data_IF_357044838224
#
_entry.id   IF_357044838224
#
_cell.length_a   1.000
_cell.length_b   1.000
_cell.length_c   1.000
_cell.angle_alpha   90.00
_cell.angle_beta   90.00
_cell.angle_gamma   90.00
#
_symmetry.space_group_name_H-M   'P 1'
#
loop_
_entity.id
_entity.type
_entity.pdbx_description
1 polymer ?
#
# COMPACT_ATOMS: atom_id res chain seq x y z
N UNK A 1 19.51 12.34 28.52
CA UNK A 1 18.16 12.06 28.89
C UNK A 1 17.02 12.49 27.93
N UNK A 2 17.04 13.13 27.44
CA UNK A 2 16.17 13.82 26.19
C UNK A 2 15.75 13.09 24.63
N UNK A 3 16.65 12.14 24.16
CA UNK A 3 16.37 11.25 23.27
C UNK A 3 15.77 10.29 23.16
N UNK A 4 15.49 9.45 24.29
CA UNK A 4 15.09 8.56 24.62
C UNK A 4 13.57 8.71 24.32
N UNK A 5 12.95 9.56 24.93
CA UNK A 5 11.23 10.17 25.08
C UNK A 5 10.71 10.34 23.73
N UNK A 6 11.86 10.76 23.05
CA UNK A 6 11.04 11.59 21.18
C UNK A 6 10.82 9.96 20.42
N UNK A 7 11.99 8.90 20.52
CA UNK A 7 12.06 7.79 19.42
C UNK A 7 11.11 6.83 20.51
N UNK A 8 10.53 6.72 21.36
CA UNK A 8 9.45 6.50 22.27
C UNK A 8 7.84 6.57 21.73
N UNK A 9 7.75 7.73 21.68
CA UNK A 9 6.38 8.68 21.25
C UNK A 9 6.36 8.54 19.66
N UNK A 10 7.45 8.28 18.94
CA UNK A 10 7.78 8.12 17.34
C UNK A 10 7.16 6.80 16.93
N UNK A 11 7.37 5.13 17.72
CA UNK A 11 6.92 4.45 17.26
C UNK A 11 5.25 3.86 17.51
N UNK A 12 4.35 4.88 18.69
CA UNK A 12 3.50 4.08 19.71
C UNK A 12 2.64 4.57 18.06
N UNK A 13 2.51 5.44 17.12
CA UNK A 13 1.73 6.48 16.80
C UNK A 13 1.52 6.17 15.56
N UNK A 14 2.71 5.31 14.42
CA UNK A 14 2.56 4.91 13.29
C UNK A 14 2.48 3.92 13.13
N UNK A 15 2.03 2.64 14.28
CA UNK A 15 1.94 1.61 14.33
C UNK A 15 0.54 1.20 13.37
N UNK A 16 -0.55 1.73 14.05
CA UNK A 16 -1.97 1.63 13.27
C UNK A 16 -1.57 2.23 11.93
N UNK A 17 -0.74 3.27 11.23
CA UNK A 17 -0.73 3.23 9.92
C UNK A 17 -0.03 2.58 9.24
N UNK A 18 1.27 2.16 9.80
CA UNK A 18 1.99 1.10 8.94
C UNK A 18 1.77 -0.30 8.94
N UNK A 19 1.02 -0.72 10.06
CA UNK A 19 -0.04 -2.09 10.14
C UNK A 19 -0.74 -2.10 9.12
N UNK A 20 -1.71 -1.79 8.33
CA UNK A 20 -2.01 -1.35 7.41
C UNK A 20 -1.49 -1.53 6.03
N UNK A 21 -0.03 -1.54 5.97
CA UNK A 21 0.69 -1.40 4.78
C UNK A 21 1.26 -2.64 4.45
N UNK A 22 0.64 -3.19 5.87
CA UNK A 22 1.98 -4.96 6.40
C UNK A 22 1.50 -5.76 6.82
N UNK A 23 0.83 -6.90 6.19
CA UNK A 23 0.56 -7.82 7.62
C UNK A 23 1.74 -8.97 6.92
N UNK A 24 2.47 -9.15 8.03
CA UNK A 24 3.19 -10.28 7.87
C UNK A 24 4.49 -9.57 9.03
N UNK A 25 5.39 -10.39 8.54
CA UNK A 25 5.99 -10.63 10.41
C UNK A 25 7.20 -9.37 11.18
N UNK A 26 6.98 -8.91 12.16
CA UNK A 26 7.74 -8.91 13.43
C UNK A 26 7.32 -9.74 14.24
N UNK A 27 7.77 -10.64 14.90
CA UNK A 27 7.85 -11.72 15.90
C UNK A 27 6.42 -11.22 16.99
N UNK A 28 5.04 -11.32 17.01
CA UNK A 28 3.82 -10.62 17.48
C UNK A 28 3.66 -12.48 17.26
N UNK A 29 3.21 -12.43 18.17
CA UNK A 29 2.01 -13.42 18.20
C UNK A 29 0.25 -12.88 17.99
N UNK A 30 0.05 -12.84 16.48
CA UNK A 30 -1.54 -12.02 16.38
C UNK A 30 -1.91 -13.69 15.52
N UNK A 31 -2.98 -14.26 16.19
CA UNK A 31 -3.64 -14.71 14.88
C UNK A 31 -3.94 -14.16 13.55
N UNK A 32 -3.21 -14.67 12.94
CA UNK A 32 -3.36 -14.22 11.38
C UNK A 32 -4.89 -13.67 11.00
N UNK A 33 -4.93 -12.65 10.66
CA UNK A 33 -6.22 -12.35 10.06
C UNK A 33 -5.98 -12.45 8.27
N UNK A 34 -6.26 -14.20 7.82
CA UNK A 34 -5.95 -14.39 6.91
C UNK A 34 -6.17 -13.55 5.70
N UNK A 35 -5.42 -12.92 4.58
CA UNK A 35 -5.29 -12.06 3.42
C UNK A 35 -6.76 -12.39 2.90
N UNK A 36 -6.72 -13.96 2.80
CA UNK A 36 -7.86 -14.24 2.42
C UNK A 36 -9.24 -13.96 2.42
N UNK A 37 -9.46 -13.84 3.87
CA UNK A 37 -10.59 -13.18 4.43
C UNK A 37 -10.87 -11.90 4.56
N UNK A 38 -9.51 -11.32 3.87
CA UNK A 38 -9.49 -9.71 3.66
C UNK A 38 -9.98 -9.19 1.65
N UNK A 39 -9.80 -10.41 0.95
CA UNK A 39 -10.59 -10.69 -0.79
C UNK A 39 -11.77 -11.21 -0.33
N UNK A 40 -12.06 -12.12 0.57
CA UNK A 40 -13.53 -12.70 0.37
C UNK A 40 -14.47 -11.81 1.70
N UNK A 41 -14.01 -10.08 2.43
CA UNK A 41 -14.96 -9.35 2.59
C UNK A 41 -15.68 -8.53 1.61
N UNK A 42 -14.61 -8.33 0.48
CA UNK A 42 -14.46 -7.49 -0.52
C UNK A 42 -15.74 -8.07 -1.69
N UNK A 43 -16.34 -8.83 -1.74
CA UNK A 43 -16.57 -9.78 -2.75
C UNK A 43 -18.15 -9.60 -2.88
N UNK A 44 -18.94 -9.03 -1.92
CA UNK A 44 -19.92 -9.35 -1.51
C UNK A 44 -20.95 -8.13 -2.55
N UNK A 45 -20.72 -6.98 -2.51
CA UNK A 45 -21.53 -5.67 -3.50
C UNK A 45 -21.43 -5.36 -5.02
N UNK A 46 -21.26 -5.48 -5.79
CA UNK A 46 -21.51 -5.47 -7.05
C UNK A 46 -20.81 -6.39 -8.33
N UNK A 47 -21.60 -7.56 -8.76
CA UNK A 47 -21.51 -8.76 -9.57
C UNK A 47 -22.18 -8.83 -10.90
N UNK A 48 -23.31 -7.75 -11.03
CA UNK A 48 -24.17 -7.83 -11.96
C UNK A 48 -24.08 -6.93 -13.29
N UNK A 49 -22.88 -5.91 -13.29
CA UNK A 49 -22.70 -4.82 -14.53
C UNK A 49 -21.95 -5.63 -15.85
N UNK A 50 -20.68 -6.22 -15.46
CA UNK A 50 -19.68 -6.05 -16.60
C UNK A 50 -19.25 -7.60 -17.58
N UNK A 51 -19.95 -7.44 -18.54
CA UNK A 51 -19.48 -8.13 -19.40
C UNK A 51 -18.94 -7.31 -20.90
N UNK A 52 -19.98 -5.83 -21.01
CA UNK A 52 -19.44 -4.84 -21.65
C UNK A 52 -17.71 -4.37 -21.59
N UNK A 53 -17.36 -3.64 -20.26
CA UNK A 53 -16.10 -3.64 -19.82
C UNK A 53 -14.63 -4.11 -20.12
N UNK A 54 -15.29 -5.40 -19.94
CA UNK A 54 -13.80 -6.60 -20.94
C UNK A 54 -13.70 -6.31 -22.07
N UNK A 55 -14.03 -5.83 -22.98
CA UNK A 55 -13.91 -5.86 -24.34
C UNK A 55 -13.10 -4.68 -24.60
N UNK A 56 -13.55 -3.73 -23.53
CA UNK A 56 -12.91 -2.26 -23.72
C UNK A 56 -11.60 -1.89 -23.08
N UNK A 57 -11.94 -3.13 -22.25
CA UNK A 57 -9.83 -2.77 -21.58
C UNK A 57 -8.87 -3.39 -22.54
N UNK A 58 -9.51 -4.93 -22.99
CA UNK A 58 -8.28 -5.46 -23.72
C UNK A 58 -8.01 -4.66 -25.08
N UNK A 59 -9.12 -3.77 -25.29
CA UNK A 59 -9.07 -3.00 -26.64
C UNK A 59 -7.84 -2.04 -26.64
N UNK A 60 -8.73 -1.18 -25.36
CA UNK A 60 -7.43 -0.18 -24.94
C UNK A 60 -5.66 -0.48 -24.58
N UNK A 61 -5.61 -1.19 -24.16
CA UNK A 61 -4.15 -2.16 -24.02
C UNK A 61 -3.70 -2.35 -25.13
N UNK A 62 -4.30 -2.95 -26.37
CA UNK A 62 -4.11 -3.09 -27.62
C UNK A 62 -3.65 -2.08 -28.67
N UNK A 63 -4.18 -0.89 -28.39
CA UNK A 63 -3.98 0.33 -29.37
C UNK A 63 -2.83 0.98 -28.34
N UNK A 64 -2.87 0.59 -26.79
CA UNK A 64 -1.19 1.44 -26.41
C UNK A 64 -0.13 1.03 -27.29
N UNK A 65 0.01 -0.58 -26.71
CA UNK A 65 1.19 -1.29 -27.40
C UNK A 65 1.52 -1.14 -28.86
N UNK A 66 0.59 -0.97 -29.70
CA UNK A 66 0.57 -0.61 -31.06
C UNK A 66 0.75 1.00 -31.99
N UNK A 67 0.16 1.86 -30.83
CA UNK A 67 0.68 3.29 -30.92
C UNK A 67 1.74 3.46 -30.73
N UNK A 68 2.17 3.16 -29.65
CA UNK A 68 4.10 3.32 -29.13
C UNK A 68 5.01 2.47 -29.86
N UNK A 69 5.96 2.96 -30.61
CA UNK A 69 7.37 2.14 -30.75
C UNK A 69 8.20 1.75 -29.47
N UNK A 70 8.16 2.86 -28.57
CA UNK A 70 9.08 2.91 -27.80
C UNK A 70 8.53 2.46 -26.26
N UNK A 71 9.51 1.41 -25.63
CA UNK A 71 8.60 0.83 -24.58
C UNK A 71 8.18 1.96 -23.13
N UNK A 72 8.95 2.84 -22.70
CA UNK A 72 8.94 3.43 -21.95
C UNK A 72 7.66 4.55 -22.43
N UNK A 73 7.25 4.94 -23.34
CA UNK A 73 6.20 5.59 -23.87
C UNK A 73 4.33 4.40 -23.77
N UNK A 74 4.88 3.16 -23.88
CA UNK A 74 3.53 2.34 -23.72
C UNK A 74 3.36 2.26 -22.52
N UNK A 75 4.61 1.75 -21.43
CA UNK A 75 4.70 1.70 -20.25
C UNK A 75 4.06 3.16 -19.37
N UNK A 76 4.27 4.50 -19.38
CA UNK A 76 3.70 5.45 -19.42
C UNK A 76 1.95 5.33 -19.65
N UNK A 77 1.69 5.37 -20.72
CA UNK A 77 0.49 4.95 -21.51
C UNK A 77 -0.63 3.81 -20.72
N UNK A 78 0.11 2.86 -20.36
CA UNK A 78 -0.31 1.57 -19.04
C UNK A 78 -0.15 2.35 -17.57
N UNK A 79 0.63 3.02 -17.27
CA UNK A 79 0.43 3.24 -16.14
C UNK A 79 -0.78 5.05 -15.93
N UNK A 80 -1.46 5.55 -16.75
CA UNK A 80 -2.26 6.51 -16.78
C UNK A 80 -3.19 5.59 -17.01
N UNK A 81 -3.06 4.29 -17.75
CA UNK A 81 -4.55 3.07 -17.62
C UNK A 81 -5.00 2.54 -15.92
N UNK A 82 -3.79 2.35 -15.88
CA UNK A 82 -3.80 1.80 -14.59
C UNK A 82 -4.58 2.98 -13.28
N UNK A 83 -4.15 4.07 -13.52
CA UNK A 83 -4.41 5.31 -12.48
C UNK A 83 -5.92 5.43 -12.31
N UNK A 84 -6.75 5.29 -14.23
CA UNK A 84 -7.89 5.10 -14.76
C UNK A 84 -8.81 3.94 -13.45
N UNK A 85 -7.80 3.01 -13.48
CA UNK A 85 -8.50 1.39 -13.39
C UNK A 85 -8.47 1.75 -11.69
N UNK A 86 -7.77 2.41 -11.15
CA UNK A 86 -7.86 2.99 -9.74
C UNK A 86 -8.87 2.91 -9.18
N UNK A 87 -9.53 4.21 -9.85
CA UNK A 87 -10.76 4.52 -9.30
C UNK A 87 -12.29 3.67 -9.79
N UNK A 88 -11.98 2.78 -10.91
CA UNK A 88 -13.40 2.17 -11.74
C UNK A 88 -12.97 0.47 -10.97
N UNK A 89 -11.77 0.57 -10.32
CA UNK A 89 -11.65 -1.44 -10.29
C UNK A 89 -11.39 -1.85 -11.70
N UNK A 90 -11.24 -3.21 -11.90
CA UNK A 90 -11.13 -4.28 -12.77
C UNK A 90 -11.67 -5.52 -12.38
N UNK A 91 -12.77 -5.82 -12.04
CA UNK A 91 -13.62 -7.23 -11.45
C UNK A 91 -12.84 -7.78 -12.05
N UNK A 92 -12.94 -8.27 -13.58
CA UNK A 92 -12.04 -9.34 -14.41
C UNK A 92 -11.02 -9.76 -14.31
N UNK A 93 -9.80 -8.76 -13.55
CA UNK A 93 -8.32 -9.36 -12.25
C UNK A 93 -8.86 -9.25 -10.98
N UNK A 94 -9.69 -9.59 -10.82
CA UNK A 94 -9.74 -9.14 -8.82
C UNK A 94 -9.49 -8.31 -8.35
N UNK A 95 -9.31 -7.19 -9.35
CA UNK A 95 -8.73 -6.06 -8.56
C UNK A 95 -10.08 -4.82 -8.06
N UNK A 96 -10.27 -4.83 -7.37
CA UNK A 96 -11.63 -3.92 -6.33
C UNK A 96 -11.34 -2.25 -6.88
N UNK A 97 -12.22 -1.70 -6.45
CA UNK A 97 -11.96 -0.01 -6.34
C UNK A 97 -10.77 0.12 -5.74
N UNK A 98 -9.46 1.14 -5.57
CA UNK A 98 -8.40 1.32 -4.40
C UNK A 98 -8.33 2.99 -4.45
N UNK A 99 -9.10 3.53 -5.21
CA UNK A 99 -9.75 5.07 -4.75
C UNK A 99 -10.92 5.73 -4.93
N UNK A 100 -12.15 6.18 -4.18
CA UNK A 100 -11.36 5.09 -2.60
C UNK A 100 -10.90 3.97 -2.49
N UNK A 101 -10.60 3.33 -1.36
CA UNK A 101 -9.97 2.03 -0.64
C UNK A 101 -10.84 1.96 0.29
N UNK A 102 -12.03 1.34 0.82
CA UNK A 102 -12.17 1.14 1.54
C UNK A 102 -12.25 -0.09 3.01
N UNK A 103 -11.39 -0.32 3.73
CA UNK A 103 -11.29 -1.38 4.78
C UNK A 103 -12.08 -1.47 5.92
N UNK A 104 -13.13 -2.75 6.23
CA UNK A 104 -13.52 -2.70 7.40
C UNK A 104 -13.35 -2.40 8.47
N UNK A 105 -12.10 -3.45 8.87
CA UNK A 105 -11.59 -3.63 9.93
C UNK A 105 -10.21 -3.33 10.20
N UNK A 106 -8.75 -3.16 10.84
CA UNK A 106 -7.86 -3.23 11.04
C UNK A 106 -7.50 -3.50 12.80
N UNK A 107 -7.07 -4.97 12.51
CA UNK A 107 -6.63 -4.93 14.23
C UNK A 107 -5.02 -5.18 14.25
N UNK A 108 -4.60 -4.06 15.24
CA UNK A 108 -2.85 -4.13 15.29
C UNK A 108 -2.53 -4.40 17.06
N UNK A 109 -1.77 -5.10 16.86
CA UNK A 109 -0.88 -5.50 18.05
C UNK A 109 0.64 -5.35 18.01
N UNK A 110 0.98 -4.22 18.19
CA UNK A 110 2.50 -3.49 18.35
C UNK A 110 3.19 -4.33 19.68
N UNK A 111 4.43 -5.05 19.13
CA UNK A 111 4.65 -5.76 20.69
C UNK A 111 6.35 -4.94 20.26
N UNK A 112 6.98 -3.70 20.66
CA UNK A 112 8.23 -3.69 20.42
C UNK A 112 8.74 -2.64 22.03
N UNK A 113 10.21 -3.15 21.82
CA UNK A 113 11.04 -2.26 23.18
C UNK A 113 10.47 -0.96 23.23
N UNK A 114 10.22 -0.20 22.58
CA UNK A 114 9.76 1.52 22.86
C UNK A 114 8.01 1.55 22.97
N UNK A 115 7.69 0.46 22.67
CA UNK A 115 6.03 0.39 23.02
C UNK A 115 4.84 -0.98 23.01
N UNK A 116 4.27 -0.87 23.83
CA UNK A 116 3.29 -1.90 23.61
C UNK A 116 1.89 -1.55 23.18
N UNK A 117 0.89 -1.74 22.26
CA UNK A 117 -0.01 -1.13 21.53
C UNK A 117 -1.12 -2.25 21.26
N UNK A 118 -1.86 -2.23 21.47
CA UNK A 118 -3.01 -2.75 21.14
C UNK A 118 -4.82 -2.28 20.61
N UNK A 119 -5.25 -2.33 19.84
CA UNK A 119 -6.28 -1.56 19.11
C UNK A 119 -6.88 -2.03 17.71
N UNK A 120 -7.50 -1.23 17.32
CA UNK A 120 -8.17 -1.33 15.71
C UNK A 120 -8.31 -0.31 15.34
N UNK A 121 -8.77 -0.27 13.80
CA UNK A 121 -9.41 0.88 13.28
C UNK A 121 -10.87 -0.03 12.50
N UNK A 122 -11.82 0.74 11.80
CA UNK A 122 -12.77 0.49 11.74
C UNK A 122 -13.06 1.47 10.35
N UNK A 123 -14.05 1.37 9.68
CA UNK A 123 -14.53 2.12 8.48
C UNK A 123 -13.34 2.72 7.78
N UNK A 124 -12.43 2.13 7.27
CA UNK A 124 -11.50 3.14 7.26
C UNK A 124 -11.64 3.17 5.85
N UNK A 125 -11.13 4.80 5.11
CA UNK A 125 -11.70 5.03 3.57
C UNK A 125 -10.07 5.84 3.85
N UNK A 126 -9.28 4.97 2.43
CA UNK A 126 -8.35 5.39 1.77
C UNK A 126 -8.52 6.37 0.66
N UNK A 127 -8.34 7.35 0.17
CA UNK A 127 -8.05 8.35 -0.74
C UNK A 127 -7.16 8.88 -1.34
N UNK A 128 -7.26 9.36 -2.51
CA UNK A 128 -6.79 9.88 -3.46
C UNK A 128 -5.20 9.03 -3.69
N UNK A 129 -5.31 7.71 -4.23
CA UNK A 129 -4.20 6.92 -4.42
C UNK A 129 -4.06 7.03 -5.49
N UNK A 130 -5.01 7.43 -6.53
CA UNK A 130 -5.05 7.24 -8.23
C UNK A 130 -4.25 8.92 -8.19
N UNK A 131 -3.66 9.87 -6.92
CA UNK A 131 -2.88 10.95 -7.89
C UNK A 131 -1.88 10.91 -7.54
N UNK A 132 -1.28 10.12 -7.95
CA UNK A 132 0.52 9.61 -7.92
C UNK A 132 1.01 10.09 -9.12
N UNK A 133 1.90 10.76 -8.78
CA UNK A 133 2.67 11.46 -9.91
C UNK A 133 3.95 10.22 -10.40
N UNK A 134 4.19 10.14 -11.41
CA UNK A 134 5.67 9.37 -12.01
C UNK A 134 6.63 10.15 -11.75
N UNK A 135 7.77 10.14 -11.42
CA UNK A 135 8.58 10.66 -11.02
C UNK A 135 9.94 10.33 -12.08
N UNK A 136 10.02 8.92 -11.78
CA UNK A 136 10.85 8.23 -13.19
C UNK A 136 10.36 6.38 -13.17
N UNK A 137 9.93 6.22 -14.59
CA UNK A 137 9.72 5.22 -14.99
C UNK A 137 11.43 4.38 -15.73
N UNK A 138 11.94 3.33 -15.89
CA UNK A 138 12.65 2.87 -15.85
C UNK A 138 12.31 1.00 -16.76
N UNK A 139 12.80 0.87 -17.63
CA UNK A 139 12.68 -0.41 -18.01
C UNK A 139 13.79 -0.83 -18.35
N UNK A 140 14.19 -2.16 -18.51
CA UNK A 140 15.65 -3.32 -18.62
C UNK A 140 15.33 -4.65 -19.03
N UNK A 141 15.64 -4.77 -20.23
CA UNK A 141 15.39 -6.39 -20.53
C UNK A 141 16.98 -6.67 -19.38
N UNK A 142 16.83 -7.78 -19.06
CA UNK A 142 18.16 -8.52 -18.18
C UNK A 142 18.24 -9.42 -18.85
N UNK A 143 18.34 -10.20 -19.86
CA UNK A 143 18.14 -11.33 -20.50
C UNK A 143 17.08 -12.53 -20.32
N UNK A 144 17.43 -13.80 -20.98
CA UNK A 144 16.71 -14.58 -20.03
C UNK A 144 15.67 -15.13 -20.07
N UNK A 145 14.69 -14.23 -20.75
CA UNK A 145 13.35 -13.69 -20.35
C UNK A 145 13.28 -13.09 -18.87
N UNK A 146 14.25 -12.02 -18.49
CA UNK A 146 13.71 -11.43 -17.00
C UNK A 146 14.00 -10.00 -17.49
N UNK A 147 12.75 -9.16 -17.22
CA UNK A 147 12.86 -7.52 -17.10
C UNK A 147 12.86 -7.20 -16.02
N UNK A 148 13.57 -5.64 -15.76
CA UNK A 148 13.48 -5.25 -14.57
C UNK A 148 12.49 -3.95 -14.91
N UNK A 149 11.61 -3.50 -13.74
CA UNK A 149 10.84 -2.49 -13.82
C UNK A 149 11.19 -1.52 -12.52
N UNK A 150 11.61 -0.40 -12.91
CA UNK A 150 11.92 0.48 -12.10
C UNK A 150 11.16 1.48 -11.85
N UNK A 151 10.06 1.81 -10.35
CA UNK A 151 9.08 3.03 -10.54
C UNK A 151 9.24 3.74 -9.25
N UNK A 152 9.29 4.98 -9.78
CA UNK A 152 9.47 6.23 -8.70
C UNK A 152 7.88 6.89 -8.70
N UNK A 153 7.13 6.65 -7.59
CA UNK A 153 5.92 7.37 -7.67
C UNK A 153 5.84 8.57 -6.39
N UNK A 154 5.28 9.94 -6.40
CA UNK A 154 5.22 10.40 -5.44
C UNK A 154 3.10 10.44 -5.50
N UNK A 155 3.29 10.03 -4.26
CA UNK A 155 1.74 10.77 -3.58
C UNK A 155 1.90 11.93 -3.39
N UNK A 156 1.47 13.37 -3.80
CA UNK A 156 1.21 14.39 -3.69
C UNK A 156 0.13 14.10 -2.33
N UNK A 157 -1.02 13.60 -1.81
CA UNK A 157 -1.36 13.68 -0.66
C UNK A 157 -2.46 12.24 -0.65
N UNK A 158 -2.22 11.63 0.25
CA UNK A 158 -3.09 10.43 0.52
C UNK A 158 -3.82 10.58 2.12
N UNK A 159 -5.16 10.62 1.87
CA UNK A 159 -5.85 10.93 2.76
C UNK A 159 -6.99 9.93 3.45
N UNK A 160 -6.39 9.45 4.51
CA UNK A 160 -7.37 8.17 5.38
C UNK A 160 -8.17 8.39 6.56
N UNK A 161 -8.89 8.41 6.30
CA UNK A 161 -9.63 8.67 7.67
C UNK A 161 -11.11 7.34 8.49
N UNK A 162 -11.17 7.33 9.88
CA UNK A 162 -11.95 6.26 9.98
C UNK A 162 -12.47 5.97 11.52
N UNK A 163 -12.60 5.33 12.18
CA UNK A 163 -12.78 4.68 13.98
C UNK A 163 -11.08 4.54 14.06
N UNK A 164 -10.83 4.95 15.65
CA UNK A 164 -9.46 3.95 16.02
C UNK A 164 -10.18 3.63 17.79
N UNK A 165 -9.75 2.82 17.98
CA UNK A 165 -9.52 2.53 19.39
C UNK A 165 -7.95 2.19 19.46
N UNK A 166 -7.66 2.39 20.53
CA UNK A 166 -6.30 2.18 21.21
C UNK A 166 -5.95 2.17 22.24
N UNK A 167 -5.13 1.15 22.64
CA UNK A 167 -4.88 1.28 24.16
C UNK A 167 -2.96 0.62 24.21
N UNK A 168 -2.47 0.76 25.40
CA UNK A 168 -1.19 0.34 25.60
C UNK A 168 0.02 1.16 26.53
N UNK A 169 1.07 0.95 25.86
CA UNK A 169 2.10 1.18 27.34
C UNK A 169 3.31 1.89 25.85
N UNK A 170 3.83 3.01 26.01
CA UNK A 170 5.01 3.63 25.44
C UNK A 170 6.59 3.92 26.34
N UNK A 171 7.39 2.98 26.43
CA UNK A 171 8.01 2.52 27.16
C UNK A 171 7.84 1.74 27.93
N UNK A 172 8.11 1.80 28.98
CA UNK A 172 7.48 1.18 30.27
C UNK A 172 6.80 1.80 31.04
N UNK A 173 6.42 3.04 31.10
CA UNK A 173 5.28 3.57 32.10
C UNK A 173 4.51 4.63 31.41
N UNK A 174 4.36 4.98 30.41
CA UNK A 174 3.56 5.61 29.78
C UNK A 174 2.16 5.17 28.95
N UNK A 175 1.11 4.76 29.76
CA UNK A 175 -0.19 4.94 29.21
C UNK A 175 -0.34 5.79 28.27
N UNK A 176 -1.07 4.86 26.99
CA UNK A 176 -1.77 5.48 26.18
C UNK A 176 -3.30 5.15 25.51
N UNK A 177 -4.56 5.63 25.36
CA UNK A 177 -5.47 5.13 24.94
C UNK A 177 -5.92 6.39 24.55
N UNK A 178 -6.85 6.20 23.20
CA UNK A 178 -8.02 6.55 22.35
C UNK A 178 -8.70 5.87 22.14
N UNK A 179 -10.28 6.20 21.85
CA UNK A 179 -11.43 5.88 20.64
C UNK A 179 -12.19 7.02 20.49
N UNK A 180 -12.31 7.24 18.49
CA UNK A 180 -12.80 8.21 18.26
C UNK A 180 -12.77 8.31 17.00
N UNK A 181 -12.67 9.15 15.81
CA UNK A 181 -12.80 9.20 14.66
C UNK A 181 -11.30 9.72 14.28
N UNK A 182 -10.56 9.20 13.34
CA UNK A 182 -9.03 9.89 13.19
C UNK A 182 -9.13 10.07 11.92
N UNK A 183 -7.78 11.21 10.98
CA UNK A 183 -8.04 11.64 9.82
C UNK A 183 -6.38 11.51 10.00
N UNK A 184 -6.07 11.30 8.69
CA UNK A 184 -4.60 11.30 8.17
C UNK A 184 -4.09 11.80 6.97
N UNK A 185 -3.32 12.90 6.59
CA UNK A 185 -3.04 13.10 5.30
C UNK A 185 -1.40 13.12 5.36
N UNK A 186 -0.88 11.78 4.47
CA UNK A 186 0.08 11.58 4.29
C UNK A 186 0.63 12.51 3.12
N UNK A 187 1.58 13.52 3.33
CA UNK A 187 1.82 14.30 2.36
C UNK A 187 3.30 13.99 1.76
N UNK A 188 3.33 13.97 0.57
CA UNK A 188 4.24 14.02 -0.19
C UNK A 188 4.79 12.24 0.08
N UNK A 189 4.37 11.41 -0.07
CA UNK A 189 4.40 9.70 0.02
C UNK A 189 5.48 9.33 -0.82
N UNK A 190 6.41 9.19 -0.74
CA UNK A 190 7.64 8.75 -2.59
C UNK A 190 7.41 7.19 -2.15
N UNK A 191 7.26 6.59 -3.40
CA UNK A 191 7.19 5.14 -3.63
C UNK A 191 8.43 4.59 -4.13
N UNK A 192 9.05 4.29 -3.74
CA UNK A 192 10.57 3.60 -5.09
C UNK A 192 10.23 2.09 -5.23
N UNK A 193 10.27 1.36 -6.41
CA UNK A 193 10.06 0.17 -6.60
C UNK A 193 10.97 -0.48 -7.69
N UNK A 194 11.38 -1.81 -7.34
CA UNK A 194 12.43 -2.25 -8.02
C UNK A 194 12.13 -3.55 -7.92
N UNK A 195 10.96 -4.34 -9.59
CA UNK A 195 10.63 -5.30 -9.57
C UNK A 195 11.67 -5.84 -10.85
N UNK A 196 11.91 -7.26 -10.61
CA UNK A 196 12.39 -8.17 -11.88
C UNK A 196 11.12 -9.53 -12.26
N UNK A 197 10.93 -9.30 -13.12
CA UNK A 197 9.67 -10.32 -13.89
C UNK A 197 10.61 -11.35 -14.62
N UNK A 198 10.02 -12.59 -14.50
CA UNK A 198 10.73 -13.85 -15.22
C UNK A 198 10.02 -14.27 -16.25
N UNK A 199 9.50 -14.22 -17.18
CA UNK A 199 8.66 -15.23 -17.78
C UNK A 199 9.22 -16.59 -17.95
N UNK A 200 8.63 -17.92 -17.48
CA UNK A 200 8.78 -19.52 -17.84
C UNK A 200 8.35 -19.63 -18.78
N UNK A 201 8.62 -19.91 -20.00
CA UNK A 201 8.00 -20.58 -21.41
C UNK A 201 7.16 -22.17 -20.82
N UNK A 202 5.63 -22.38 -21.55
CA UNK A 202 5.55 -21.22 -22.69
C UNK A 202 4.29 -20.48 -22.35
N UNK A 203 4.53 -19.99 -21.26
CA UNK A 203 3.02 -19.34 -20.71
C UNK A 203 3.26 -18.51 -19.18
N UNK A 204 3.95 -18.61 -18.50
CA UNK A 204 3.87 -18.26 -17.02
C UNK A 204 4.70 -16.92 -17.00
N UNK A 205 4.08 -15.74 -16.45
CA UNK A 205 4.77 -14.85 -15.95
C UNK A 205 5.12 -14.64 -14.19
N UNK A 206 5.80 -14.13 -13.76
CA UNK A 206 5.84 -14.23 -12.32
C UNK A 206 7.19 -12.87 -12.32
N UNK A 207 6.65 -11.97 -11.01
CA UNK A 207 7.63 -11.16 -10.27
C UNK A 207 8.73 -12.11 -9.66
N UNK A 208 9.96 -12.45 -9.88
CA UNK A 208 10.82 -13.37 -8.99
C UNK A 208 11.62 -12.36 -8.24
N UNK A 209 11.37 -11.03 -7.82
CA UNK A 209 12.23 -10.38 -7.09
C UNK A 209 11.55 -9.14 -7.15
N UNK A 210 11.31 -8.68 -5.78
CA UNK A 210 11.07 -7.13 -5.59
C UNK A 210 11.81 -6.37 -4.78
N UNK A 211 11.88 -5.43 -4.79
CA UNK A 211 12.59 -4.47 -3.71
C UNK A 211 11.43 -3.22 -3.93
N UNK A 212 11.20 -2.71 -2.04
CA UNK A 212 10.06 -1.78 -1.76
C UNK A 212 10.85 -0.19 -1.10
N UNK A 213 10.67 0.67 -1.12
CA UNK A 213 11.63 1.66 -0.42
C UNK A 213 10.59 3.08 -0.70
N UNK A 214 9.66 3.44 0.31
CA UNK A 214 9.35 4.46 0.93
C UNK A 214 10.07 5.49 1.87
N UNK A 215 9.60 6.72 2.02
CA UNK A 215 9.85 8.32 2.11
C UNK A 215 8.69 8.88 2.30
N UNK A 216 8.71 9.13 3.64
CA UNK A 216 7.38 10.14 3.51
C UNK A 216 7.38 11.31 3.89
N UNK A 217 7.53 12.76 3.91
CA UNK A 217 7.85 13.85 4.11
C UNK A 217 7.10 14.26 5.32
N UNK A 218 5.80 14.72 5.42
CA UNK A 218 5.22 14.55 6.48
C UNK A 218 4.02 14.29 6.70
N UNK A 219 3.59 14.13 7.91
CA UNK A 219 2.19 13.53 8.09
C UNK A 219 1.21 14.86 9.04
N UNK A 220 0.42 14.84 8.38
CA UNK A 220 -0.86 16.02 8.68
C UNK A 220 -1.80 14.35 9.72
N UNK A 221 -2.25 14.47 11.15
CA UNK A 221 -3.17 14.09 11.54
C UNK A 221 -3.80 14.97 12.44
N UNK A 222 -4.77 14.27 13.30
CA UNK A 222 -6.04 14.07 14.22
C UNK A 222 -6.72 13.07 14.60
N UNK A 223 -6.39 12.62 15.71
CA UNK A 223 -7.01 11.44 16.30
C UNK A 223 -7.87 12.23 17.66
N UNK A 224 -9.59 11.79 17.40
CA UNK A 224 -10.36 12.45 18.43
C UNK A 224 -10.25 11.75 19.52
N UNK A 225 -10.52 12.00 21.11
CA UNK A 225 -10.70 11.40 21.76
C UNK A 225 -9.09 11.05 22.66
N UNK A 226 -8.18 11.25 21.90
CA UNK A 226 -7.12 10.46 22.30
C UNK A 226 -6.49 10.93 23.52
N UNK A 227 -6.08 10.58 25.05
CA UNK A 227 -6.10 10.53 25.90
C UNK A 227 -7.31 10.97 27.01
N UNK A 228 -8.30 11.21 26.35
CA UNK A 228 -9.56 11.68 26.95
C UNK A 228 -9.50 13.10 27.58
N UNK A 229 -8.23 13.91 27.41
CA UNK A 229 -8.25 15.36 27.57
C UNK A 229 -7.88 16.00 26.22
N UNK A 230 -8.27 17.39 25.95
CA UNK A 230 -8.27 17.78 24.68
C UNK A 230 -6.49 18.58 24.62
N UNK A 231 -6.30 19.07 25.71
CA UNK A 231 -5.08 19.68 25.74
C UNK A 231 -3.84 18.32 25.09
N UNK A 232 -3.74 17.20 26.15
CA UNK A 232 -2.98 16.28 26.30
C UNK A 232 -3.27 15.55 24.86
N UNK A 233 -4.17 15.55 24.31
CA UNK A 233 -4.56 15.08 22.89
C UNK A 233 -4.32 15.99 21.83
N UNK A 234 -4.15 16.54 21.95
CA UNK A 234 -3.41 17.96 21.01
C UNK A 234 -1.99 17.65 21.21
N UNK A 235 -0.92 17.96 22.36
CA UNK A 235 0.07 17.77 22.09
C UNK A 235 0.41 16.30 21.81
N UNK A 236 -0.14 15.11 21.92
CA UNK A 236 0.09 13.82 21.16
C UNK A 236 -0.01 13.64 20.01
N UNK A 237 -1.26 14.62 19.08
CA UNK A 237 -1.53 14.51 18.18
C UNK A 237 -0.32 14.79 17.42
N UNK A 238 0.15 16.38 18.13
CA UNK A 238 1.32 17.34 17.55
C UNK A 238 2.66 16.65 17.17
N UNK A 239 2.84 15.59 18.03
CA UNK A 239 3.61 14.95 18.46
C UNK A 239 3.80 13.66 17.58
N UNK A 240 2.43 13.22 16.79
CA UNK A 240 2.23 12.30 15.96
C UNK A 240 3.12 13.00 14.38
N UNK A 241 2.52 13.73 14.24
CA UNK A 241 2.42 14.80 12.84
C UNK A 241 3.72 14.72 13.00
N UNK A 242 4.87 15.52 13.72
CA UNK A 242 6.12 15.64 13.53
C UNK A 242 7.11 14.42 13.49
N UNK A 243 6.58 13.07 14.35
CA UNK A 243 7.91 12.22 14.55
C UNK A 243 7.31 11.00 13.32
N UNK A 244 6.27 10.83 12.60
CA UNK A 244 5.72 10.25 12.03
C UNK A 244 6.61 9.83 10.26
N UNK A 245 7.75 10.69 10.12
CA UNK A 245 8.36 10.70 8.66
C UNK A 245 9.90 9.77 9.62
N UNK A 246 10.05 9.93 10.75
CA UNK A 246 11.41 9.30 11.20
C UNK A 246 11.15 8.32 11.79
N UNK A 247 9.74 8.08 12.53
CA UNK A 247 9.42 6.19 12.82
C UNK A 247 9.08 5.41 11.40
N UNK A 248 8.53 5.64 10.29
CA UNK A 248 8.75 5.03 9.24
C UNK A 248 9.85 4.88 8.62
N UNK A 249 10.55 5.46 8.98
CA UNK A 249 12.21 5.25 8.52
C UNK A 249 12.51 3.79 9.38
N UNK A 250 12.56 3.86 10.70
CA UNK A 250 12.66 3.78 11.46
C UNK A 250 11.87 1.96 11.36
N UNK A 251 10.98 1.98 11.15
CA UNK A 251 10.06 0.72 10.81
C UNK A 251 10.31 0.09 10.16
N UNK A 252 10.92 0.62 8.82
CA UNK A 252 10.34 0.63 7.06
C UNK A 252 11.15 -0.43 7.35
N UNK A 253 12.48 -0.75 7.31
CA UNK A 253 13.07 -2.32 7.40
C UNK A 253 12.74 -3.46 7.90
N UNK A 254 11.97 -3.71 8.68
CA UNK A 254 10.98 -4.47 10.10
C UNK A 254 10.01 -4.61 9.23
N UNK A 255 9.25 -3.93 8.24
CA UNK A 255 7.89 -4.06 7.99
C UNK A 255 8.15 -4.40 6.28
N UNK A 256 8.84 -4.38 5.66
CA UNK A 256 8.88 -3.89 4.31
C UNK A 256 8.81 -5.30 3.83
N UNK A 257 9.77 -6.50 4.21
CA UNK A 257 9.77 -8.04 4.01
C UNK A 257 8.01 -8.11 3.99
N UNK A 258 7.25 -7.93 5.25
CA UNK A 258 6.26 -8.03 4.92
C UNK A 258 5.32 -7.62 3.49
N UNK A 259 5.34 -6.59 3.56
CA UNK A 259 4.28 -5.58 2.45
C UNK A 259 5.46 -6.46 0.84
N UNK A 260 6.32 -7.02 0.61
CA UNK A 260 7.13 -7.04 -0.44
C UNK A 260 6.31 -8.91 -0.72
N UNK A 261 5.86 -9.66 0.10
CA UNK A 261 5.32 -11.12 0.22
C UNK A 261 4.19 -10.55 -0.15
N UNK A 262 3.49 -9.69 0.64
CA UNK A 262 1.50 -9.59 0.14
C UNK A 262 1.52 -8.94 -1.46
N UNK A 263 2.41 -8.27 -1.81
CA UNK A 263 2.26 -7.19 -2.91
C UNK A 263 2.48 -8.14 -4.07
N UNK A 264 3.61 -8.77 -3.85
CA UNK A 264 4.24 -9.42 -4.64
C UNK A 264 3.29 -10.74 -4.68
N UNK A 265 2.43 -11.64 -3.81
CA UNK A 265 1.81 -12.67 -3.96
C UNK A 265 0.21 -12.02 -4.78
N UNK A 266 -0.20 -10.84 -4.68
CA UNK A 266 -1.49 -10.08 -4.87
C UNK A 266 -0.81 -10.32 -6.44
N UNK A 267 0.10 -9.13 -6.85
CA UNK A 267 0.48 -9.32 -8.39
C UNK A 267 0.70 -10.80 -9.12
N UNK A 268 1.08 -11.51 -8.56
CA UNK A 268 1.37 -12.32 -9.18
C UNK A 268 -0.06 -13.56 -9.21
N UNK A 269 -1.36 -13.40 -8.32
CA UNK A 269 -2.52 -14.07 -8.42
C UNK A 269 -2.93 -13.54 -9.78
N UNK A 270 -2.85 -11.75 -10.53
CA UNK A 270 -3.26 -11.26 -11.46
C UNK A 270 -2.31 -11.77 -12.88
N UNK A 271 -1.10 -12.03 -12.52
CA UNK A 271 -0.31 -12.43 -13.32
C UNK A 271 -0.35 -13.85 -14.17
N UNK A 272 -1.09 -14.53 -13.09
CA UNK A 272 -1.76 -16.08 -13.51
C UNK A 272 -2.87 -15.67 -14.63
N UNK A 273 -3.58 -14.81 -14.71
CA UNK A 273 -4.78 -14.12 -16.05
C UNK A 273 -3.42 -14.36 -17.63
N UNK A 274 -3.88 -15.44 -18.00
CA UNK A 274 -3.54 -15.72 -19.76
C UNK A 274 -3.63 -14.16 -20.36
N UNK A 275 -4.88 -13.59 -19.80
CA UNK A 275 -4.71 -11.93 -20.79
C UNK A 275 -3.58 -11.78 -20.51
N UNK A 276 -3.44 -11.48 -18.94
CA UNK A 276 -2.27 -10.22 -18.51
C UNK A 276 -1.07 -11.06 -18.99
N UNK A 277 -0.87 -11.85 -19.58
CA UNK A 277 0.44 -12.88 -20.25
C UNK A 277 0.69 -12.58 -21.22
N UNK A 278 -0.24 -12.67 -22.31
CA UNK A 278 -0.39 -12.23 -23.49
C UNK A 278 -0.19 -10.65 -23.50
N UNK A 279 -0.38 -9.90 -23.02
CA UNK A 279 -0.13 -8.55 -22.83
C UNK A 279 1.03 -8.42 -22.50
N UNK A 280 1.67 -8.98 -21.67
CA UNK A 280 2.84 -8.97 -21.49
C UNK A 280 3.90 -9.13 -22.33
N UNK A 281 3.62 -10.28 -23.06
CA UNK A 281 4.74 -10.82 -23.95
C UNK A 281 4.61 -9.96 -25.03
N UNK A 282 3.26 -9.21 -25.38
CA UNK A 282 3.46 -7.84 -26.99
C UNK A 282 4.21 -7.02 -26.58
N UNK A 283 4.00 -6.58 -25.00
CA UNK A 283 4.52 -5.55 -24.35
C UNK A 283 6.06 -5.46 -24.82
N UNK A 284 6.81 -6.22 -24.14
CA UNK A 284 7.74 -7.19 -24.04
C UNK A 284 8.71 -7.57 -25.60
N UNK A 285 8.16 -7.49 -26.48
CA UNK A 285 8.29 -7.96 -28.00
C UNK A 285 9.03 -9.69 -27.56
N UNK A 286 8.49 -10.61 -26.78
CA UNK A 286 8.43 -12.16 -26.23
C UNK A 286 7.61 -13.07 -27.59
N UNK A 287 8.35 -13.80 -28.51
CA UNK A 287 7.40 -14.35 -29.15
C UNK A 287 7.33 -15.69 -28.06
#
# INVERSE_FOLDING_TARGET
MMGCARVLILLAVIAPVTVVLVQGQLEVAIEEPRFSTFLNRITNTTFDLIRGGVNIFGKTIDRIINTFVRIEDRLRALLELFRKQLIKGVPELNIPILDPLHINKIDFDLHHEAAKLKGYAEDVTIQHISKFVVDKERFSDLGQLRFKLDLNLTFPIIKVNGLYKVAGLIGNSFQIHGEGPFRLNLVDLKLGTSTILKFNLPARLRVQKMDLKVKLTSLENNFEGLMNDSETGALFNKAISKLAPEALDILWPEIKPSVEAQVKKYINSILENATVVNIAKRLFNIT
#
